data_IF_639376355829
#
_entry.id   IF_639376355829
#
_cell.length_a   1.000
_cell.length_b   1.000
_cell.length_c   1.000
_cell.angle_alpha   90.00
_cell.angle_beta   90.00
_cell.angle_gamma   90.00
#
_symmetry.space_group_name_H-M   'P 1'
#
loop_
_entity.id
_entity.type
_entity.pdbx_description
1 polymer ?
#
# COMPACT_ATOMS: atom_id res chain seq x y z
N UNK A 1 25.67 7.18 -19.24
CA UNK A 1 25.58 7.65 -18.32
C UNK A 1 24.22 8.79 -18.04
N UNK A 2 24.27 9.54 -19.79
CA UNK A 2 23.43 10.74 -20.08
C UNK A 2 21.57 10.48 -20.17
N UNK A 3 21.41 9.74 -20.48
CA UNK A 3 19.74 8.82 -20.07
C UNK A 3 19.07 9.30 -18.86
N UNK A 4 20.30 9.06 -17.66
CA UNK A 4 19.36 9.01 -16.18
C UNK A 4 18.40 10.47 -15.57
N UNK A 5 19.30 11.34 -16.14
CA UNK A 5 18.55 12.82 -15.85
C UNK A 5 17.38 13.00 -16.50
N UNK A 6 17.32 13.25 -17.67
CA UNK A 6 16.18 13.20 -18.33
C UNK A 6 14.89 12.17 -17.98
N UNK A 7 15.44 11.13 -17.87
CA UNK A 7 14.49 10.04 -17.48
C UNK A 7 13.87 10.79 -15.83
N UNK A 8 14.15 11.18 -15.17
CA UNK A 8 13.51 11.48 -13.90
C UNK A 8 12.48 12.83 -14.12
N UNK A 9 12.74 13.76 -15.06
CA UNK A 9 12.02 14.87 -15.66
C UNK A 9 10.33 14.10 -16.61
N UNK A 10 11.26 13.47 -17.33
CA UNK A 10 9.79 12.73 -17.80
C UNK A 10 9.31 11.58 -17.34
N UNK A 11 10.03 10.79 -16.04
CA UNK A 11 9.21 9.74 -15.60
C UNK A 11 8.34 10.79 -14.45
N UNK A 12 8.68 11.96 -14.07
CA UNK A 12 7.68 12.73 -13.00
C UNK A 12 6.59 13.36 -14.16
N UNK A 13 7.16 14.06 -15.37
CA UNK A 13 5.87 14.64 -15.79
C UNK A 13 5.06 13.65 -16.52
N UNK A 14 5.02 12.54 -16.80
CA UNK A 14 4.62 11.22 -17.26
C UNK A 14 3.93 10.71 -16.36
N UNK A 15 4.08 10.87 -14.70
CA UNK A 15 3.05 10.17 -13.35
C UNK A 15 2.47 11.41 -13.42
N UNK A 16 2.30 12.40 -13.30
CA UNK A 16 1.52 13.99 -12.86
C UNK A 16 1.94 14.61 -14.03
N UNK A 17 1.33 14.45 -15.34
CA UNK A 17 0.96 14.91 -16.38
C UNK A 17 0.39 16.62 -15.89
N UNK A 18 0.88 17.60 -16.38
CA UNK A 18 0.24 19.32 -16.26
C UNK A 18 -1.06 19.04 -16.87
N UNK A 19 -1.13 18.55 -17.92
CA UNK A 19 -2.16 18.48 -19.23
C UNK A 19 -3.35 18.11 -18.36
N UNK A 20 -3.03 16.31 -17.75
CA UNK A 20 -3.89 15.65 -17.46
C UNK A 20 -4.65 16.37 -15.89
N UNK A 21 -4.03 17.04 -15.00
CA UNK A 21 -4.19 17.41 -14.21
C UNK A 21 -5.01 18.98 -14.50
N UNK A 22 -4.86 19.63 -15.16
CA UNK A 22 -5.91 20.15 -16.05
C UNK A 22 -7.16 20.03 -16.34
N UNK A 23 -6.87 19.09 -17.08
CA UNK A 23 -8.51 18.30 -17.51
C UNK A 23 -9.33 17.95 -16.59
N UNK A 24 -8.56 16.99 -15.74
CA UNK A 24 -9.39 16.50 -13.99
C UNK A 24 -9.73 18.02 -13.72
N UNK A 25 -9.18 19.13 -13.13
CA UNK A 25 -9.31 20.24 -12.63
C UNK A 25 -10.81 20.80 -13.33
N UNK A 26 -10.74 20.98 -14.65
CA UNK A 26 -12.00 21.11 -15.45
C UNK A 26 -13.35 20.06 -15.25
N UNK A 27 -12.66 19.11 -15.35
CA UNK A 27 -13.82 17.60 -15.17
C UNK A 27 -14.36 17.52 -13.79
N UNK A 28 -13.68 17.86 -12.51
CA UNK A 28 -13.82 18.04 -11.49
C UNK A 28 -14.73 19.61 -11.01
N UNK A 29 -14.69 20.69 -11.68
CA UNK A 29 -15.19 21.70 -11.45
C UNK A 29 -14.24 22.21 -10.38
N UNK A 30 -13.32 21.99 -10.41
CA UNK A 30 -12.31 23.02 -9.55
C UNK A 30 -11.48 24.19 -10.21
N UNK A 31 -11.28 24.01 -11.71
CA UNK A 31 -11.06 25.31 -12.40
C UNK A 31 -12.19 25.35 -13.16
N UNK A 32 -13.55 26.59 -12.95
CA UNK A 32 -14.66 27.10 -13.50
C UNK A 32 -14.23 28.06 -14.41
N UNK A 33 -13.31 28.78 -14.15
CA UNK A 33 -12.98 29.73 -14.86
C UNK A 33 -11.37 29.87 -15.24
N UNK A 34 -11.09 29.87 -16.02
CA UNK A 34 -9.00 30.48 -15.76
C UNK A 34 -8.75 31.84 -14.87
N UNK A 35 -8.31 31.06 -13.94
CA UNK A 35 -8.09 32.37 -13.03
C UNK A 35 -6.14 32.37 -13.02
N UNK A 36 -5.91 33.23 -11.67
CA UNK A 36 -4.78 32.40 -11.16
C UNK A 36 -4.21 31.44 -10.68
N UNK A 37 -4.98 30.40 -10.10
CA UNK A 37 -4.81 28.96 -9.68
C UNK A 37 -5.05 28.38 -10.71
N UNK A 38 -4.08 27.50 -11.24
CA UNK A 38 -4.17 26.48 -11.65
C UNK A 38 -4.35 24.36 -10.99
N UNK A 39 -5.00 24.03 -11.20
CA UNK A 39 -5.10 22.51 -11.20
C UNK A 39 -3.49 22.02 -10.90
N UNK A 40 -2.64 22.46 -11.69
CA UNK A 40 -1.34 21.54 -11.87
C UNK A 40 -0.68 22.17 -11.17
N UNK A 41 -0.38 23.07 -10.78
CA UNK A 41 0.42 24.18 -9.90
C UNK A 41 -0.29 23.74 -8.21
N UNK A 42 -1.29 24.10 -7.94
CA UNK A 42 -1.83 23.41 -6.87
C UNK A 42 -1.68 22.36 -6.39
N UNK A 43 -2.09 21.35 -7.56
CA UNK A 43 -2.02 19.53 -7.29
C UNK A 43 -0.14 19.29 -6.73
N UNK A 44 0.69 20.30 -7.40
CA UNK A 44 2.23 19.87 -7.31
C UNK A 44 2.40 20.64 -5.68
N UNK A 45 1.90 21.99 -5.55
CA UNK A 45 2.43 22.63 -4.53
C UNK A 45 1.80 22.06 -3.15
N UNK A 46 0.40 21.48 -3.17
CA UNK A 46 0.55 20.51 -1.99
C UNK A 46 1.16 19.65 -1.80
N UNK A 47 1.13 18.69 -2.76
CA UNK A 47 1.94 17.40 -2.62
C UNK A 47 3.26 17.95 -2.04
N UNK A 48 4.20 18.38 -2.77
CA UNK A 48 5.30 18.84 -2.67
C UNK A 48 5.80 19.47 -0.62
N UNK A 49 4.31 20.11 -0.12
CA UNK A 49 4.43 20.48 1.03
C UNK A 49 4.36 19.15 2.06
N UNK A 50 3.83 17.82 1.40
CA UNK A 50 4.24 16.87 2.47
C UNK A 50 5.74 16.38 2.77
N UNK A 51 6.32 16.77 1.70
CA UNK A 51 8.02 16.72 2.02
C UNK A 51 8.34 17.81 2.97
N UNK A 52 8.20 18.63 3.25
CA UNK A 52 8.75 19.83 3.90
C UNK A 52 8.82 19.00 5.32
N UNK A 53 9.81 20.33 6.22
CA UNK A 53 9.98 19.64 7.64
C UNK A 53 9.49 20.44 8.06
N UNK A 54 9.00 19.95 9.63
CA UNK A 54 8.18 21.16 10.43
C UNK A 54 6.94 20.86 10.12
N UNK A 55 5.64 21.30 10.38
CA UNK A 55 4.28 21.24 10.21
C UNK A 55 4.01 21.62 9.21
N UNK A 56 3.52 20.65 7.95
CA UNK A 56 3.14 21.69 6.73
C UNK A 56 1.98 21.54 6.44
N UNK A 57 1.66 22.78 5.92
CA UNK A 57 0.45 23.27 6.39
C UNK A 57 -0.03 24.16 5.30
N UNK A 58 -1.35 25.14 4.93
CA UNK A 58 -1.48 25.58 4.00
C UNK A 58 -0.65 26.88 3.65
N UNK A 59 0.12 27.45 4.56
CA UNK A 59 1.30 28.52 4.38
C UNK A 59 2.16 27.54 3.80
N UNK A 60 2.41 26.51 4.07
CA UNK A 60 3.57 25.87 3.53
C UNK A 60 3.43 25.19 1.77
N UNK A 61 2.23 25.07 1.43
CA UNK A 61 1.83 24.63 0.11
C UNK A 61 1.30 25.83 -0.66
N UNK A 62 1.39 27.57 -0.08
CA UNK A 62 1.08 28.30 -0.80
C UNK A 62 2.56 28.75 -1.00
N UNK A 63 3.50 28.80 -0.29
CA UNK A 63 4.84 29.05 -0.41
C UNK A 63 5.36 28.79 -1.56
N UNK A 64 5.05 27.26 -1.81
CA UNK A 64 5.58 26.11 -2.60
C UNK A 64 5.29 26.49 -4.18
N UNK A 65 3.39 27.11 -3.74
CA UNK A 65 2.34 27.38 -5.28
C UNK A 65 3.23 28.47 -6.07
N UNK A 66 3.19 29.55 -4.91
CA UNK A 66 4.30 30.90 -5.16
C UNK A 66 5.53 30.63 -6.22
N UNK A 67 5.92 30.20 -5.58
CA UNK A 67 7.63 29.32 -6.17
C UNK A 67 7.25 28.74 -7.41
N UNK A 68 6.42 27.54 -7.94
CA UNK A 68 5.98 26.88 -8.90
C UNK A 68 5.30 28.05 -9.99
N UNK A 69 4.43 28.77 -10.06
CA UNK A 69 3.55 29.17 -10.44
C UNK A 69 4.08 30.85 -11.13
N UNK A 70 5.32 31.05 -10.19
CA UNK A 70 5.45 32.47 -10.19
C UNK A 70 4.32 33.72 -9.59
N UNK A 71 3.70 33.28 -8.99
CA UNK A 71 2.15 34.45 -8.98
C UNK A 71 2.20 34.16 -7.29
N UNK A 72 1.91 35.18 -7.08
CA UNK A 72 1.37 35.96 -5.85
C UNK A 72 0.10 35.42 -5.58
N UNK A 73 -0.21 35.39 -4.45
CA UNK A 73 -1.82 34.79 -3.99
C UNK A 73 -1.55 35.09 -2.23
N UNK A 74 -2.68 35.98 -1.72
CA UNK A 74 -3.02 35.71 -0.72
C UNK A 74 -3.56 34.51 0.41
N UNK A 75 -2.87 34.62 1.33
CA UNK A 75 -3.52 33.32 1.89
C UNK A 75 -5.14 32.98 2.15
N UNK A 76 -5.62 33.49 2.25
CA UNK A 76 -7.40 33.51 2.33
C UNK A 76 -7.86 32.68 0.91
N UNK A 77 -7.58 33.20 0.08
CA UNK A 77 -7.91 32.92 -1.41
C UNK A 77 -7.40 31.69 -1.52
N UNK A 78 -6.29 31.32 -1.63
CA UNK A 78 -5.67 29.70 -1.33
C UNK A 78 -6.10 28.47 -0.49
N UNK A 79 -6.16 29.11 0.84
CA UNK A 79 -6.86 27.98 1.73
C UNK A 79 -8.55 27.54 1.35
N UNK A 80 -9.37 28.58 0.70
CA UNK A 80 -10.60 28.21 0.47
C UNK A 80 -10.67 27.34 -1.18
N UNK A 81 -9.68 27.01 -1.64
CA UNK A 81 -9.68 25.66 -2.34
C UNK A 81 -9.46 24.94 -1.77
N UNK A 82 -9.11 24.43 -0.53
CA UNK A 82 -8.72 23.16 -0.01
C UNK A 82 -10.03 22.77 1.02
N UNK A 83 -11.23 23.61 0.61
CA UNK A 83 -12.34 23.36 1.41
C UNK A 83 -13.50 23.11 0.18
N UNK A 84 -13.48 23.04 -1.17
CA UNK A 84 -13.77 22.59 -2.10
C UNK A 84 -13.91 21.49 -2.05
N UNK A 85 -15.50 20.42 -2.62
CA UNK A 85 -15.47 19.52 -2.90
C UNK A 85 -14.46 18.83 -4.27
N UNK A 86 -14.50 19.96 -4.91
CA UNK A 86 -13.87 19.47 -6.36
C UNK A 86 -12.77 19.49 -6.04
N UNK A 87 -11.40 20.03 -4.85
CA UNK A 87 -10.59 19.88 -4.36
C UNK A 87 -10.66 18.26 -4.29
N UNK A 88 -11.09 17.88 -3.49
CA UNK A 88 -11.03 16.23 -3.02
C UNK A 88 -11.20 15.68 -4.09
N UNK A 89 -12.16 15.88 -4.54
CA UNK A 89 -12.14 15.11 -6.33
C UNK A 89 -10.77 15.20 -7.29
N UNK A 90 -10.42 16.68 -7.27
CA UNK A 90 -9.14 16.68 -8.07
C UNK A 90 -7.98 15.66 -7.82
N UNK A 91 -7.96 15.59 -6.12
CA UNK A 91 -6.77 15.04 -5.42
C UNK A 91 -6.93 13.53 -5.78
N UNK A 92 -8.01 12.61 -5.39
CA UNK A 92 -8.58 11.41 -5.96
C UNK A 92 -8.40 11.14 -7.21
N UNK A 93 -8.76 12.14 -8.20
CA UNK A 93 -8.46 11.70 -9.45
C UNK A 93 -7.22 11.72 -10.01
N UNK A 94 -6.06 12.45 -9.49
CA UNK A 94 -4.87 12.41 -9.70
C UNK A 94 -3.98 11.74 -9.13
N UNK A 95 -4.25 11.08 -8.10
CA UNK A 95 -4.09 9.94 -7.54
C UNK A 95 -4.50 8.34 -8.14
N UNK A 96 -5.67 8.58 -8.85
CA UNK A 96 -6.03 7.53 -9.94
C UNK A 96 -4.84 7.24 -10.82
N UNK A 97 -4.65 8.19 -11.61
CA UNK A 97 -3.76 8.75 -12.46
C UNK A 97 -2.82 8.35 -12.25
N UNK A 98 -2.19 8.33 -11.03
CA UNK A 98 -0.90 8.52 -11.08
C UNK A 98 -0.48 6.63 -10.43
N UNK A 99 -1.72 6.04 -10.55
CA UNK A 99 -1.32 4.82 -10.26
C UNK A 99 -1.77 3.76 -11.03
N UNK A 100 -2.28 4.21 -12.23
CA UNK A 100 -2.97 3.64 -13.06
C UNK A 100 -1.57 2.81 -14.08
N UNK A 101 -0.73 4.04 -14.48
CA UNK A 101 0.08 3.41 -15.26
C UNK A 101 1.52 2.85 -14.69
N UNK A 102 1.11 1.75 -13.05
CA UNK A 102 1.24 0.76 -12.69
C UNK A 102 0.56 -0.20 -13.08
N UNK A 103 -0.91 0.20 -12.41
CA UNK A 103 -1.30 -1.08 -13.18
C UNK A 103 -2.20 -1.82 -14.06
N UNK A 104 -1.85 -0.79 -15.09
CA UNK A 104 -0.88 -1.19 -16.72
C UNK A 104 0.58 -1.89 -17.55
N UNK A 105 1.61 -1.75 -16.18
CA UNK A 105 2.97 -2.34 -16.42
C UNK A 105 2.80 -4.14 -16.82
N UNK A 106 3.07 -4.51 -18.29
CA UNK A 106 2.56 -5.51 -18.21
C UNK A 106 3.69 -6.48 -17.77
N UNK A 107 4.71 -6.58 -17.31
CA UNK A 107 5.58 -7.30 -16.74
C UNK A 107 6.14 -6.71 -15.45
N UNK A 108 6.83 -7.85 -14.36
CA UNK A 108 7.36 -6.65 -13.37
C UNK A 108 8.74 -8.01 -13.34
N UNK A 109 9.99 -7.32 -13.14
CA UNK A 109 11.11 -7.73 -13.33
C UNK A 109 11.02 -8.40 -11.86
N UNK A 110 10.93 -9.46 -11.06
CA UNK A 110 11.27 -9.91 -9.93
C UNK A 110 11.11 -11.34 -10.04
N UNK A 111 11.57 -11.91 -9.66
CA UNK A 111 12.31 -13.67 -9.66
C UNK A 111 10.26 -14.64 -9.08
N UNK A 112 9.76 -14.13 -8.28
CA UNK A 112 8.54 -14.21 -7.80
C UNK A 112 7.63 -14.12 -9.04
N UNK A 113 7.95 -13.04 -10.12
CA UNK A 113 6.98 -12.91 -11.31
C UNK A 113 6.14 -14.04 -11.88
N UNK A 114 7.61 -15.42 -11.99
CA UNK A 114 6.96 -16.37 -12.41
C UNK A 114 6.28 -17.45 -12.11
N UNK A 115 6.03 -17.17 -10.68
CA UNK A 115 4.62 -17.92 -10.30
C UNK A 115 3.30 -16.41 -9.65
N UNK A 116 3.53 -15.48 -9.97
CA UNK A 116 2.27 -14.54 -9.22
C UNK A 116 2.57 -13.61 -10.13
N UNK A 117 1.43 -13.19 -10.89
CA UNK A 117 1.23 -11.80 -11.67
C UNK A 117 1.71 -10.87 -10.90
N UNK A 118 1.61 -10.70 -9.91
CA UNK A 118 2.01 -9.42 -8.42
C UNK A 118 1.63 -10.39 -7.03
N UNK A 119 2.10 -9.40 -6.06
CA UNK A 119 2.18 -9.72 -4.73
C UNK A 119 1.55 -8.36 -4.29
N UNK A 120 -0.04 -8.74 -3.97
CA UNK A 120 -0.36 -7.23 -3.47
C UNK A 120 -0.69 -7.19 -2.08
N UNK A 121 -0.61 -6.55 -0.94
CA UNK A 121 -0.85 -6.30 0.22
C UNK A 121 -1.58 -5.25 0.54
N UNK A 122 -2.46 -5.66 1.31
CA UNK A 122 -4.13 -4.64 1.65
C UNK A 122 -4.51 -4.93 2.88
N UNK A 123 -3.99 -3.03 3.39
CA UNK A 123 -4.29 -3.21 5.15
C UNK A 123 -4.87 -1.35 5.11
N UNK A 124 -5.01 -1.05 6.16
CA UNK A 124 -5.70 0.42 6.77
C UNK A 124 -4.61 0.76 7.46
N UNK A 125 -4.65 2.38 7.88
CA UNK A 125 -3.65 3.63 8.23
C UNK A 125 -4.76 4.13 9.00
N UNK A 126 -4.74 4.82 9.89
CA UNK A 126 -6.00 5.83 10.43
C UNK A 126 -4.70 6.31 10.95
N UNK A 127 -5.59 7.86 10.71
CA UNK A 127 -4.94 8.99 11.48
C UNK A 127 -5.84 9.84 12.32
N UNK A 128 -5.40 10.34 13.28
CA UNK A 128 -6.38 11.45 14.70
C UNK A 128 -6.53 12.65 13.79
N UNK A 129 -8.02 13.00 13.57
CA UNK A 129 -8.32 14.33 13.53
C UNK A 129 -8.67 15.47 14.45
N UNK A 130 -8.64 16.60 13.95
CA UNK A 130 -8.94 17.13 15.05
C UNK A 130 -10.42 17.47 15.44
N UNK A 131 -11.04 17.41 16.47
CA UNK A 131 -12.17 16.81 17.20
C UNK A 131 -13.49 17.23 16.47
N UNK A 132 -13.34 18.71 16.18
CA UNK A 132 -14.33 19.14 15.53
C UNK A 132 -14.80 18.33 13.93
N UNK A 133 -14.04 17.40 13.98
CA UNK A 133 -14.62 17.12 12.81
C UNK A 133 -15.14 15.63 12.66
N UNK A 134 -15.64 15.06 14.32
CA UNK A 134 -16.00 13.77 14.54
C UNK A 134 -17.42 13.45 13.82
N UNK A 135 -18.29 14.70 13.47
CA UNK A 135 -19.54 14.20 12.75
C UNK A 135 -19.46 14.07 11.50
N UNK A 136 -18.25 13.80 10.92
CA UNK A 136 -18.23 13.41 9.86
C UNK A 136 -16.94 12.06 9.90
N UNK A 137 -16.06 12.42 10.73
CA UNK A 137 -15.21 11.28 10.72
C UNK A 137 -15.02 10.57 12.61
N UNK A 138 -16.20 9.60 12.92
CA UNK A 138 -16.23 9.81 13.87
C UNK A 138 -15.68 8.22 14.29
N UNK A 139 -14.92 8.57 15.07
CA UNK A 139 -13.82 7.35 15.98
C UNK A 139 -14.87 6.36 16.71
N UNK A 140 -14.50 5.21 16.68
CA UNK A 140 -14.97 3.99 17.35
C UNK A 140 -14.85 4.14 18.94
N UNK A 141 -13.83 4.36 19.57
CA UNK A 141 -13.50 3.89 20.86
C UNK A 141 -13.63 5.13 21.70
N UNK A 142 -13.86 6.82 21.54
CA UNK A 142 -13.94 7.83 22.12
C UNK A 142 -14.42 8.79 21.43
N UNK A 143 -14.29 9.96 22.01
CA UNK A 143 -14.87 11.67 21.61
C UNK A 143 -14.31 11.91 20.16
N UNK A 144 -13.09 11.33 20.16
CA UNK A 144 -12.49 11.79 18.56
C UNK A 144 -12.81 11.85 17.40
N UNK A 145 -12.40 12.64 16.67
CA UNK A 145 -12.28 11.97 14.87
C UNK A 145 -11.13 11.69 14.31
N UNK A 146 -11.53 10.43 13.60
CA UNK A 146 -10.40 9.48 12.88
C UNK A 146 -10.56 9.33 11.26
N UNK A 147 -9.76 9.58 10.13
CA UNK A 147 -9.74 9.47 9.73
C UNK A 147 -8.84 7.83 8.93
N UNK A 148 -9.51 7.07 7.92
CA UNK A 148 -9.02 5.83 7.89
C UNK A 148 -8.72 6.04 6.04
N UNK A 149 -7.55 5.42 6.27
CA UNK A 149 -7.10 4.95 4.76
C UNK A 149 -6.89 3.66 4.68
N UNK A 150 -7.04 3.19 3.64
CA UNK A 150 -7.10 1.91 2.93
C UNK A 150 -6.56 1.53 1.73
N UNK A 151 -5.31 0.91 2.07
CA UNK A 151 -4.63 0.69 0.83
C UNK A 151 -4.61 -0.71 0.22
N UNK A 152 -4.06 -0.62 -1.05
CA UNK A 152 -3.48 -1.75 -1.49
C UNK A 152 -2.17 -1.26 -2.26
N UNK A 153 -1.13 -2.18 -2.35
CA UNK A 153 0.52 -1.81 -2.70
C UNK A 153 0.64 -3.02 -3.43
N UNK A 154 1.36 -3.35 -4.35
CA UNK A 154 2.05 -4.04 -4.85
C UNK A 154 3.63 -4.37 -4.27
N UNK A 155 4.21 -4.92 -4.07
CA UNK A 155 5.24 -5.32 -2.88
C UNK A 155 6.33 -5.42 -3.92
N UNK A 156 6.16 -5.81 -4.74
CA UNK A 156 7.42 -5.81 -5.86
C UNK A 156 8.06 -4.63 -5.74
N UNK A 157 7.57 -3.06 -6.32
CA UNK A 157 8.27 -1.98 -6.12
C UNK A 157 7.67 -1.13 -4.98
N UNK A 158 6.58 -1.50 -3.65
CA UNK A 158 5.93 -0.82 -2.75
C UNK A 158 5.18 0.36 -3.44
N UNK A 159 4.55 0.06 -4.65
CA UNK A 159 3.77 1.07 -5.48
C UNK A 159 2.58 1.10 -4.55
N UNK A 160 1.87 2.28 -4.73
CA UNK A 160 0.22 1.90 -4.20
C UNK A 160 -0.46 1.70 -5.52
N UNK A 161 -1.54 0.57 -5.31
CA UNK A 161 -2.34 0.46 -6.47
C UNK A 161 -3.86 0.93 -6.61
N UNK A 162 -4.55 1.07 -5.06
CA UNK A 162 -5.47 1.81 -4.63
C UNK A 162 -5.62 2.38 -3.17
N UNK A 163 -6.28 3.10 -3.32
CA UNK A 163 -6.38 3.66 -1.83
C UNK A 163 -8.14 4.07 -1.68
N UNK A 164 -8.63 4.13 -0.36
CA UNK A 164 -9.47 4.62 -0.04
C UNK A 164 -9.48 5.41 1.12
N UNK A 165 -10.69 6.39 1.03
CA UNK A 165 -10.58 7.16 2.52
C UNK A 165 -11.98 7.08 3.39
N UNK A 166 -11.97 6.90 4.33
CA UNK A 166 -13.45 6.72 4.92
C UNK A 166 -12.97 6.94 6.73
N UNK A 167 -14.36 7.22 7.28
CA UNK A 167 -14.57 7.27 8.77
C UNK A 167 -13.88 5.87 9.42
N UNK A 168 -13.00 5.87 10.59
CA UNK A 168 -12.88 4.53 11.50
C UNK A 168 -13.78 3.57 11.46
N UNK A 169 -15.27 4.09 11.32
CA UNK A 169 -16.31 2.91 12.16
C UNK A 169 -16.97 2.30 10.47
N UNK A 170 -16.36 2.51 9.60
CA UNK A 170 -16.61 1.30 8.17
C UNK A 170 -15.65 0.38 8.67
N UNK A 171 -16.37 -0.90 8.69
CA UNK A 171 -15.07 -2.08 9.16
C UNK A 171 -15.05 -2.56 7.91
N UNK A 172 -13.59 -2.78 7.85
CA UNK A 172 -12.20 -3.31 6.78
C UNK A 172 -12.79 -4.30 5.86
N UNK A 173 -13.66 -5.13 6.25
CA UNK A 173 -14.38 -6.31 5.15
C UNK A 173 -15.22 -5.32 3.93
N UNK A 174 -15.67 -4.42 4.50
CA UNK A 174 -16.64 -3.51 2.93
C UNK A 174 -15.27 -2.68 2.48
N UNK A 175 -14.13 -2.53 2.89
CA UNK A 175 -12.89 -1.70 2.23
C UNK A 175 -12.47 -2.54 1.08
N UNK A 176 -12.99 -3.80 1.11
CA UNK A 176 -11.83 -4.52 0.35
C UNK A 176 -11.83 -3.83 -1.48
N UNK A 177 -10.45 -3.60 -1.71
CA UNK A 177 -10.44 -2.75 -3.37
C UNK A 177 -11.62 -3.80 -4.40
N UNK A 178 -11.49 -3.02 -5.68
CA UNK A 178 -12.28 -4.10 -6.57
C UNK A 178 -11.02 -4.41 -7.33
N UNK A 179 -11.43 -6.10 -7.31
CA UNK A 179 -10.77 -7.24 -8.07
C UNK A 179 -10.11 -7.05 -9.39
N UNK A 180 -11.11 -6.32 -10.33
CA UNK A 180 -10.45 -5.36 -11.43
C UNK A 180 -9.24 -4.36 -11.13
N UNK A 181 -8.94 -3.72 -10.40
CA UNK A 181 -7.87 -3.20 -10.06
C UNK A 181 -6.50 -4.10 -10.06
N UNK A 182 -6.33 -5.35 -9.64
CA UNK A 182 -5.64 -6.57 -10.16
C UNK A 182 -5.61 -7.26 -10.80
N UNK A 183 -4.20 -7.67 -11.01
CA UNK A 183 -4.10 -8.70 -12.36
C UNK A 183 -4.42 -10.02 -12.35
N UNK A 184 -5.30 -10.70 -12.55
CA UNK A 184 -5.43 -12.24 -12.29
C UNK A 184 -4.20 -12.93 -12.34
N UNK A 185 -3.84 -13.71 -11.39
CA UNK A 185 -3.10 -14.53 -10.74
C UNK A 185 -1.74 -14.02 -9.77
N UNK A 186 -3.16 -12.86 -9.62
CA UNK A 186 -1.83 -11.78 -7.96
C UNK A 186 -2.20 -12.81 -7.11
N UNK A 187 -1.36 -12.72 -6.47
CA UNK A 187 -1.67 -12.81 -4.47
C UNK A 187 -1.72 -11.77 -3.49
N UNK A 188 -3.48 -12.18 -3.02
CA UNK A 188 -3.18 -11.34 -2.50
C UNK A 188 -3.12 -11.33 -0.84
N UNK A 189 -2.43 -10.53 0.06
CA UNK A 189 -2.27 -10.32 1.21
C UNK A 189 -2.69 -9.83 2.05
N UNK A 190 -3.69 -10.41 3.26
CA UNK A 190 -4.53 -9.04 3.97
C UNK A 190 -4.70 -9.72 5.26
N UNK A 191 -5.22 -8.72 6.26
CA UNK A 191 -5.39 -9.37 7.61
C UNK A 191 -6.56 -10.04 8.19
N UNK A 192 -6.65 -10.65 8.76
CA UNK A 192 -8.31 -11.45 9.44
C UNK A 192 -9.20 -10.40 9.47
N UNK A 193 -9.80 -9.17 9.14
CA UNK A 193 -10.62 -7.98 9.00
C UNK A 193 -11.27 -8.53 7.55
N UNK A 194 -10.14 -8.65 7.07
CA UNK A 194 -10.76 -8.75 5.27
C UNK A 194 -11.05 -10.40 4.84
N UNK A 195 -10.47 -11.27 5.87
CA UNK A 195 -10.80 -12.60 5.36
C UNK A 195 -11.61 -13.18 5.62
N UNK A 196 -12.99 -12.96 5.01
CA UNK A 196 -14.06 -13.47 5.08
C UNK A 196 -14.67 -14.31 4.31
N UNK A 197 -14.83 -15.65 4.79
CA UNK A 197 -14.50 -17.24 3.66
C UNK A 197 -15.50 -16.82 2.47
N UNK A 198 -16.58 -16.00 2.68
CA UNK A 198 -17.66 -16.31 1.16
C UNK A 198 -16.25 -15.37 0.47
N UNK A 199 -15.88 -14.12 0.61
CA UNK A 199 -14.61 -13.04 -0.34
C UNK A 199 -13.49 -13.94 -0.77
N UNK A 200 -12.72 -15.07 0.18
CA UNK A 200 -12.32 -16.00 -0.20
C UNK A 200 -12.06 -16.85 -1.31
N UNK A 201 -13.45 -17.46 -1.36
CA UNK A 201 -13.95 -18.18 -2.38
C UNK A 201 -14.06 -17.19 -3.44
N UNK A 202 -14.47 -16.14 -3.61
CA UNK A 202 -14.92 -15.25 -4.50
C UNK A 202 -13.44 -14.98 -5.33
N UNK A 203 -12.71 -14.66 -4.77
CA UNK A 203 -11.18 -14.79 -4.97
C UNK A 203 -10.67 -16.06 -5.47
N UNK A 204 -10.65 -16.99 -5.53
CA UNK A 204 -10.25 -17.77 -6.03
C UNK A 204 -11.01 -18.53 -7.18
N UNK A 205 -12.37 -18.00 -7.27
CA UNK A 205 -13.11 -18.49 -8.53
C UNK A 205 -12.68 -16.94 -9.65
N UNK A 206 -12.20 -16.13 -8.72
CA UNK A 206 -12.06 -14.87 -9.31
C UNK A 206 -9.81 -15.24 -10.39
N UNK A 207 -9.36 -16.62 -9.82
CA UNK A 207 -8.53 -16.30 -10.63
C UNK A 207 -7.21 -15.89 -9.66
N UNK A 208 -7.48 -15.25 -8.44
CA UNK A 208 -6.82 -14.91 -7.65
C UNK A 208 -5.88 -15.93 -6.14
N UNK A 209 -4.66 -15.73 -6.00
CA UNK A 209 -4.33 -16.71 -5.06
C UNK A 209 -4.22 -16.09 -3.51
N UNK A 210 -4.60 -16.40 -2.50
CA UNK A 210 -5.08 -15.56 -1.43
C UNK A 210 -3.89 -16.42 -0.53
N UNK A 211 -3.28 -15.98 0.75
CA UNK A 211 -2.85 -16.24 2.08
C UNK A 211 -3.25 -15.15 3.18
N UNK A 212 -4.24 -15.66 3.74
CA UNK A 212 -5.33 -14.77 4.56
C UNK A 212 -4.92 -15.64 5.90
N UNK A 213 -5.02 -15.08 7.05
CA UNK A 213 -4.88 -15.62 8.52
C UNK A 213 -6.44 -16.17 8.91
N UNK A 214 -6.84 -17.13 9.60
CA UNK A 214 -7.59 -18.12 10.09
C UNK A 214 -7.93 -17.91 11.70
N UNK A 215 -8.96 -17.02 11.95
CA UNK A 215 -9.17 -17.23 13.43
C UNK A 215 -9.40 -18.56 14.28
N UNK A 216 -8.72 -18.03 14.93
CA UNK A 216 -8.28 -19.08 16.51
C UNK A 216 -9.53 -20.32 16.19
N UNK A 217 -10.89 -19.50 16.18
CA UNK A 217 -12.23 -20.70 16.39
C UNK A 217 -12.73 -19.99 15.22
N UNK A 218 -11.94 -20.14 14.04
CA UNK A 218 -12.67 -20.67 12.70
C UNK A 218 -13.32 -21.87 12.30
N UNK A 219 -14.81 -21.57 11.51
CA UNK A 219 -14.88 -23.04 11.25
C UNK A 219 -14.55 -23.37 10.04
N UNK A 220 -14.03 -25.19 10.46
CA UNK A 220 -13.13 -25.17 9.35
C UNK A 220 -13.43 -27.05 9.53
N UNK A 221 -13.72 -27.71 8.27
CA UNK A 221 -13.71 -29.48 8.54
C UNK A 221 -12.79 -29.87 7.79
N UNK A 222 -11.49 -30.85 8.33
CA UNK A 222 -10.82 -31.05 7.80
C UNK A 222 -10.60 -32.23 7.13
N UNK A 223 -11.08 -32.49 5.99
CA UNK A 223 -10.88 -33.87 4.79
C UNK A 223 -9.19 -34.48 4.80
N UNK A 224 -8.71 -33.88 4.87
CA UNK A 224 -6.92 -34.64 4.26
C UNK A 224 -6.32 -33.94 5.28
N UNK A 225 -5.09 -34.53 5.89
CA UNK A 225 -4.06 -34.27 6.64
C UNK A 225 -2.83 -34.66 5.59
N UNK A 226 -2.18 -33.59 4.90
CA UNK A 226 -0.90 -33.51 3.71
C UNK A 226 0.27 -33.53 4.65
N UNK A 227 0.24 -32.98 6.07
CA UNK A 227 0.99 -32.75 6.67
C UNK A 227 0.86 -32.43 8.33
N UNK A 228 1.30 -33.86 9.16
CA UNK A 228 0.77 -33.56 10.85
C UNK A 228 0.73 -34.68 11.80
N UNK A 229 0.74 -34.68 12.71
CA UNK A 229 0.51 -35.86 13.89
C UNK A 229 -0.24 -37.17 13.17
N UNK A 230 0.99 -38.26 12.96
CA UNK A 230 0.03 -39.81 12.59
C UNK A 230 -1.16 -39.89 13.64
N UNK A 231 -1.63 -39.34 14.42
CA UNK A 231 -2.95 -39.56 14.94
C UNK A 231 -4.02 -38.86 14.67
N UNK A 232 -3.68 -37.35 14.42
CA UNK A 232 -4.53 -36.65 13.52
C UNK A 232 -4.87 -37.14 11.90
N UNK A 233 -4.00 -37.83 11.73
CA UNK A 233 -4.12 -38.63 9.81
C UNK A 233 -4.69 -39.23 10.12
N UNK A 234 -4.87 -40.28 11.18
CA UNK A 234 -5.41 -41.62 11.04
C UNK A 234 -6.58 -41.18 11.41
N UNK A 235 -7.34 -40.12 13.02
CA UNK A 235 -8.68 -40.05 13.20
C UNK A 235 -9.38 -39.23 11.82
N UNK A 236 -8.32 -38.63 10.97
CA UNK A 236 -9.35 -37.94 9.81
C UNK A 236 -9.78 -38.97 8.59
N UNK A 237 -8.59 -39.98 8.43
CA UNK A 237 -8.92 -41.00 7.08
C UNK A 237 -10.11 -42.06 7.59
N UNK A 238 -10.60 -41.82 8.69
CA UNK A 238 -11.68 -42.65 9.50
C UNK A 238 -13.03 -41.99 9.17
N UNK A 239 -13.15 -40.68 8.90
CA UNK A 239 -14.06 -40.09 8.89
C UNK A 239 -13.82 -39.03 7.35
N UNK A 240 -14.24 -39.86 5.83
CA UNK A 240 -14.38 -39.41 4.73
C UNK A 240 -15.47 -38.28 4.60
N UNK A 241 -16.39 -37.68 5.62
CA UNK A 241 -16.88 -36.32 5.51
C UNK A 241 -16.32 -35.68 6.35
N UNK A 242 -15.04 -35.55 6.76
CA UNK A 242 -14.46 -34.84 7.32
C UNK A 242 -14.65 -35.05 8.66
N UNK A 243 -13.66 -34.18 9.53
CA UNK A 243 -12.96 -33.99 11.02
C UNK A 243 -13.46 -32.40 11.11
N UNK A 244 -14.16 -31.34 11.93
CA UNK A 244 -14.43 -30.24 12.92
C UNK A 244 -12.69 -30.29 13.29
N UNK A 245 -12.18 -28.95 12.66
CA UNK A 245 -10.74 -28.53 13.04
C UNK A 245 -10.12 -29.08 14.54
N UNK A 246 -11.63 -28.13 15.30
CA UNK A 246 -11.46 -28.00 16.72
C UNK A 246 -11.08 -29.05 17.77
N UNK A 247 -11.58 -30.21 17.19
CA UNK A 247 -11.58 -31.51 17.60
C UNK A 247 -9.95 -32.28 17.41
N UNK A 248 -9.41 -31.50 16.58
CA UNK A 248 -7.94 -32.35 16.07
C UNK A 248 -7.45 -31.31 17.02
N UNK A 249 -7.74 -30.12 17.22
CA UNK A 249 -6.39 -28.88 18.07
C UNK A 249 -6.30 -29.42 19.47
N UNK A 250 -4.98 -29.09 20.24
CA UNK A 250 -4.46 -29.60 21.24
C UNK A 250 -5.49 -28.43 22.38
N UNK A 251 -6.18 -28.33 23.60
CA UNK A 251 -6.65 -27.71 24.65
C UNK A 251 -6.38 -26.34 24.69
N UNK A 252 -5.01 -26.19 24.17
CA UNK A 252 -4.06 -24.68 24.30
C UNK A 252 -3.78 -24.44 22.70
N UNK A 253 -4.51 -25.35 22.07
CA UNK A 253 -4.46 -24.35 20.51
C UNK A 253 -2.67 -24.35 20.10
N UNK A 254 -2.09 -24.97 21.07
CA UNK A 254 -0.30 -25.80 20.46
C UNK A 254 0.05 -26.36 19.83
N UNK A 255 0.04 -26.51 18.44
CA UNK A 255 0.97 -27.14 17.83
C UNK A 255 2.42 -27.73 17.79
N UNK A 256 2.34 -28.46 18.20
CA UNK A 256 4.14 -29.28 17.94
C UNK A 256 4.38 -29.22 16.29
N UNK A 257 4.90 -29.01 15.41
CA UNK A 257 5.65 -29.09 14.10
C UNK A 257 4.25 -27.94 13.68
N UNK A 258 5.02 -28.16 11.89
CA UNK A 258 3.95 -27.78 10.95
C UNK A 258 2.71 -28.78 10.43
N UNK A 259 1.45 -28.42 10.30
CA UNK A 259 0.58 -29.19 9.94
C UNK A 259 0.12 -28.43 8.77
N UNK A 260 -0.35 -29.32 7.40
CA UNK A 260 -0.68 -28.73 6.14
C UNK A 260 -1.75 -29.74 6.13
N UNK A 261 -2.83 -29.06 5.72
CA UNK A 261 -4.31 -29.36 5.91
C UNK A 261 -5.69 -29.26 4.83
N UNK A 262 -5.74 -30.00 4.16
CA UNK A 262 -7.49 -29.85 3.07
C UNK A 262 -8.60 -29.46 3.74
N UNK A 263 -9.12 -28.53 3.76
CA UNK A 263 -10.18 -28.14 4.56
C UNK A 263 -11.33 -27.70 3.90
N UNK A 264 -12.63 -28.03 4.07
CA UNK A 264 -13.96 -26.97 3.86
C UNK A 264 -13.87 -26.18 4.98
N UNK A 265 -14.63 -25.07 4.35
CA UNK A 265 -14.37 -23.48 5.71
C UNK A 265 -15.58 -23.42 4.94
N UNK A 266 -16.20 -22.91 5.69
CA UNK A 266 -17.99 -22.56 5.51
C UNK A 266 -18.73 -20.74 5.78
N UNK A 267 -19.00 -20.38 4.88
CA UNK A 267 -19.05 -18.25 5.21
C UNK A 267 -20.35 -18.29 6.23
N UNK A 268 -20.55 -17.46 7.58
CA UNK A 268 -21.65 -17.71 7.65
C UNK A 268 -22.83 -16.65 7.63
N UNK A 269 -21.90 -15.53 6.35
CA UNK A 269 -23.33 -14.66 5.95
C UNK A 269 -23.58 -14.94 4.29
N UNK A 270 -24.76 -15.01 3.63
CA UNK A 270 -24.57 -15.21 2.31
C UNK A 270 -24.66 -16.47 1.94
N UNK A 271 -24.33 -16.94 0.80
CA UNK A 271 -24.25 -18.32 0.16
C UNK A 271 -23.10 -19.26 1.08
N UNK A 272 -24.04 -20.40 1.96
CA UNK A 272 -22.84 -21.08 3.17
C UNK A 272 -22.65 -21.95 2.58
N UNK A 273 -22.70 -22.44 0.94
CA UNK A 273 -22.00 -23.10 0.33
C UNK A 273 -20.22 -23.43 1.20
N UNK A 274 -19.87 -24.80 0.81
CA UNK A 274 -18.80 -24.78 1.48
C UNK A 274 -17.44 -24.82 0.85
N UNK A 275 -16.50 -24.58 0.53
CA UNK A 275 -15.39 -23.86 0.11
C UNK A 275 -14.15 -24.70 0.78
N UNK A 276 -13.43 -25.21 -0.45
CA UNK A 276 -12.33 -26.25 -0.16
C UNK A 276 -11.41 -24.81 -0.20
N UNK A 277 -10.16 -25.29 0.59
CA UNK A 277 -9.22 -24.33 0.83
C UNK A 277 -8.08 -24.93 1.56
N UNK A 278 -6.53 -24.57 1.44
CA UNK A 278 -6.01 -25.65 2.34
C UNK A 278 -5.79 -24.52 3.33
N UNK A 279 -5.14 -25.35 4.83
CA UNK A 279 -4.96 -24.47 5.90
C UNK A 279 -3.52 -25.26 6.48
N UNK A 280 -2.79 -23.93 6.39
CA UNK A 280 -1.48 -24.01 7.32
C UNK A 280 -1.19 -23.82 8.53
N UNK A 281 -0.76 -24.54 9.30
CA UNK A 281 -0.57 -24.39 10.85
C UNK A 281 0.90 -24.40 11.15
N UNK A 282 1.21 -23.50 11.41
CA UNK A 282 2.62 -23.26 12.20
C UNK A 282 2.76 -22.95 13.55
N UNK A 283 3.44 -24.01 14.42
CA UNK A 283 4.34 -23.20 15.77
C UNK A 283 4.67 -21.72 16.02
N UNK A 284 3.89 -20.94 16.61
CA UNK A 284 4.90 -20.07 16.84
C UNK A 284 5.32 -19.92 18.61
N UNK A 285 6.66 -18.81 18.92
CA UNK A 285 6.67 -18.86 20.76
C UNK A 285 5.36 -18.73 21.42
N UNK A 286 4.72 -18.11 21.07
CA UNK A 286 3.47 -17.92 21.87
C UNK A 286 2.52 -18.78 21.86
N UNK A 287 2.27 -18.84 20.42
CA UNK A 287 0.50 -19.36 19.81
C UNK A 287 0.88 -19.95 18.64
N UNK A 288 -0.16 -20.75 17.67
CA UNK A 288 0.09 -21.61 16.60
C UNK A 288 -0.29 -20.18 15.66
N UNK A 289 -0.03 -20.27 14.20
CA UNK A 289 -0.54 -19.49 13.14
C UNK A 289 -1.10 -20.35 12.29
N UNK A 290 -2.44 -19.57 11.89
CA UNK A 290 -3.34 -20.03 11.07
C UNK A 290 -3.43 -19.59 9.79
N UNK A 291 -3.31 -20.33 9.09
CA UNK A 291 -3.25 -19.57 7.57
C UNK A 291 -3.62 -20.19 6.38
N UNK A 292 -5.42 -19.71 5.90
CA UNK A 292 -6.10 -20.10 4.69
C UNK A 292 -5.02 -19.80 3.33
N UNK A 293 -5.37 -20.58 2.55
CA UNK A 293 -4.29 -20.40 1.03
C UNK A 293 -5.11 -21.28 -0.13
N UNK A 294 -5.15 -20.73 -1.16
CA UNK A 294 -5.54 -21.85 -2.23
C UNK A 294 -4.36 -22.12 -3.49
N UNK A 295 -2.63 -21.26 -2.84
CA UNK A 295 -2.32 -21.45 -3.34
C UNK A 295 -1.60 -23.14 -3.31
N UNK A 296 -0.96 -23.50 -4.48
CA UNK A 296 -0.82 -24.97 -4.79
C UNK A 296 -0.25 -25.68 -4.25
N UNK A 297 0.05 -26.92 -4.02
CA UNK A 297 0.80 -27.73 -3.36
C UNK A 297 2.67 -28.06 -3.73
N UNK A 298 3.00 -27.07 -4.54
CA UNK A 298 4.47 -26.75 -4.98
C UNK A 298 5.01 -26.28 -4.16
N UNK A 299 3.87 -25.12 -3.51
CA UNK A 299 4.58 -24.64 -2.44
C UNK A 299 4.62 -25.31 -1.02
N UNK A 300 5.83 -25.33 -0.71
CA UNK A 300 5.83 -26.24 1.03
C UNK A 300 4.82 -24.96 2.33
N UNK A 301 4.43 -25.61 2.58
CA UNK A 301 3.64 -25.14 4.08
C UNK A 301 4.25 -24.08 4.81
N UNK A 302 5.85 -24.04 4.43
CA UNK A 302 6.90 -22.79 5.05
C UNK A 302 6.26 -22.03 4.39
N UNK A 303 7.08 -22.09 3.19
CA UNK A 303 6.42 -21.15 2.52
C UNK A 303 5.17 -20.09 1.58
N UNK A 304 4.05 -20.59 2.16
CA UNK A 304 2.64 -19.81 2.60
C UNK A 304 2.75 -19.24 3.42
N UNK A 305 3.93 -19.84 4.94
CA UNK A 305 3.74 -18.74 6.13
C UNK A 305 4.99 -17.67 5.82
N UNK A 306 5.72 -17.67 5.02
CA UNK A 306 7.24 -16.70 4.37
C UNK A 306 6.14 -15.87 3.14
N UNK A 307 5.11 -16.21 2.07
CA UNK A 307 4.47 -15.43 1.46
C UNK A 307 3.77 -14.62 2.65
N UNK A 308 2.84 -15.34 3.85
CA UNK A 308 2.16 -14.11 4.59
C UNK A 308 3.09 -13.24 4.94
N UNK A 309 4.40 -13.08 5.44
CA UNK A 309 5.16 -12.32 5.94
C UNK A 309 5.85 -11.48 5.60
N UNK A 310 5.14 -11.29 3.35
CA UNK A 310 5.24 -10.12 2.80
C UNK A 310 4.42 -8.91 2.87
N UNK A 311 3.21 -9.67 3.54
CA UNK A 311 2.34 -8.47 4.18
C UNK A 311 2.80 -7.73 4.69
N UNK A 312 4.11 -7.66 5.91
CA UNK A 312 4.71 -6.87 6.41
C UNK A 312 4.71 -5.38 5.73
N UNK A 313 5.36 -5.36 4.52
CA UNK A 313 5.72 -3.77 3.80
C UNK A 313 4.55 -3.07 3.52
N UNK A 314 3.54 -3.46 4.01
CA UNK A 314 2.46 -2.36 3.40
C UNK A 314 2.52 -1.67 5.26
N UNK A 315 3.17 -2.20 5.92
CA UNK A 315 3.33 -1.55 7.72
C UNK A 315 4.99 -1.06 7.19
N UNK A 316 5.68 -1.09 6.51
CA UNK A 316 6.69 -0.16 5.95
C UNK A 316 6.62 1.04 5.58
N UNK A 317 5.26 1.25 4.54
CA UNK A 317 4.92 1.79 3.80
C UNK A 317 4.23 2.61 4.97
N UNK A 318 3.27 2.38 5.44
CA UNK A 318 2.68 3.02 6.33
C UNK A 318 3.34 3.85 7.58
N UNK A 319 4.76 3.10 7.99
CA UNK A 319 5.87 4.15 8.56
C UNK A 319 5.92 5.39 7.85
N UNK A 320 6.39 4.58 6.97
CA UNK A 320 7.28 6.21 5.35
C UNK A 320 6.24 6.90 5.35
N UNK A 321 5.05 6.99 5.45
CA UNK A 321 3.90 7.70 5.34
C UNK A 321 3.58 8.83 6.77
N UNK A 322 3.79 8.39 7.78
CA UNK A 322 3.36 9.06 9.15
C UNK A 322 5.02 9.50 9.48
N UNK A 323 6.10 9.06 8.75
CA UNK A 323 7.24 9.50 9.74
C UNK A 323 8.56 10.68 8.15
N UNK A 324 7.81 10.26 6.93
CA UNK A 324 8.46 11.44 5.93
C UNK A 324 7.52 12.30 4.98
N UNK A 325 6.49 11.85 4.98
CA UNK A 325 5.21 12.75 4.46
C UNK A 325 4.06 12.72 4.82
N UNK A 326 4.29 13.41 6.07
CA UNK A 326 3.45 13.73 7.13
C UNK A 326 1.61 13.30 6.75
N UNK A 327 1.54 11.97 6.95
CA UNK A 327 0.02 12.02 6.47
C UNK A 327 -0.83 12.06 7.79
N UNK A 328 -0.58 12.27 9.29
CA UNK A 328 -0.99 12.70 10.24
C UNK A 328 -0.69 13.98 10.48
N UNK A 329 0.00 14.77 9.84
CA UNK A 329 -0.27 16.34 9.89
C UNK A 329 -1.14 16.85 9.25
N UNK A 330 -2.23 17.07 9.57
CA UNK A 330 -3.53 17.37 9.54
C UNK A 330 -3.64 18.54 9.99
N UNK A 331 -3.73 20.18 9.39
CA UNK A 331 -3.38 20.84 10.11
C UNK A 331 -5.17 22.15 9.99
N UNK A 332 -5.86 21.17 10.29
CA UNK A 332 -7.47 21.59 9.83
C UNK A 332 -8.54 21.48 9.95
N UNK A 333 -9.56 21.97 10.47
CA UNK A 333 -10.55 21.87 11.09
C UNK A 333 -11.88 21.51 9.97
N UNK A 334 -11.56 21.42 8.71
CA UNK A 334 -12.51 21.62 7.74
C UNK A 334 -12.24 19.82 6.78
N UNK A 335 -13.18 19.36 6.58
CA UNK A 335 -13.17 17.98 6.56
C UNK A 335 -12.71 17.53 4.75
N UNK A 336 -12.73 18.61 4.06
CA UNK A 336 -12.98 18.38 2.41
C UNK A 336 -11.11 18.52 2.72
N UNK A 337 -10.55 19.54 3.27
CA UNK A 337 -9.46 20.52 3.66
C UNK A 337 -8.38 18.85 3.99
N UNK A 338 -8.67 18.31 5.35
CA UNK A 338 -8.45 16.85 5.64
C UNK A 338 -7.85 15.81 4.77
N UNK A 339 -8.92 15.60 4.15
CA UNK A 339 -8.54 14.80 3.11
C UNK A 339 -8.21 15.12 2.04
N UNK A 340 -7.86 16.27 1.23
CA UNK A 340 -6.57 16.84 0.28
C UNK A 340 -5.29 17.05 1.09
N UNK A 341 -5.40 16.91 2.24
CA UNK A 341 -3.53 16.42 2.84
C UNK A 341 -3.55 15.40 2.65
N UNK A 342 -4.31 14.32 2.94
CA UNK A 342 -4.15 12.97 2.91
C UNK A 342 -3.96 12.34 1.93
N UNK A 343 -4.93 13.08 0.76
CA UNK A 343 -4.68 12.54 -0.79
C UNK A 343 -3.22 12.68 -1.22
N UNK A 344 -2.97 14.61 -0.69
CA UNK A 344 -1.30 14.99 -0.98
C UNK A 344 -0.32 13.96 -0.59
N UNK A 345 -0.31 13.38 0.40
CA UNK A 345 0.55 12.07 1.36
C UNK A 345 0.77 11.29 0.36
N UNK A 346 -0.60 10.89 0.17
CA UNK A 346 -0.34 9.55 -0.80
C UNK A 346 0.22 9.82 -2.23
N UNK A 347 -0.26 10.81 -2.85
CA UNK A 347 0.49 11.21 -4.18
C UNK A 347 2.01 11.05 -4.22
N UNK A 348 2.13 12.28 -2.92
CA UNK A 348 3.94 11.95 -2.53
C UNK A 348 4.05 10.52 -2.15
N UNK A 349 3.73 9.55 -2.55
CA UNK A 349 4.36 8.84 -2.08
C UNK A 349 4.56 7.80 -3.68
N UNK A 350 3.38 8.69 -4.29
CA UNK A 350 3.76 7.91 -5.92
C UNK A 350 4.89 8.49 -6.60
N UNK A 351 5.03 9.83 -6.37
CA UNK A 351 5.87 10.61 -6.79
C UNK A 351 7.49 10.36 -6.05
N UNK A 352 7.14 9.73 -4.43
CA UNK A 352 8.79 9.04 -4.11
C UNK A 352 8.80 7.59 -4.60
N UNK A 353 8.30 6.91 -5.15
CA UNK A 353 8.62 5.58 -6.11
C UNK A 353 9.02 5.92 -7.74
N UNK A 354 8.17 7.34 -8.14
CA UNK A 354 8.71 7.34 -9.43
C UNK A 354 10.18 7.92 -9.44
N UNK A 355 10.64 8.27 -8.04
CA UNK A 355 12.11 9.07 -8.37
C UNK A 355 12.49 7.71 -8.36
N UNK A 356 12.60 6.79 -6.91
CA UNK A 356 13.18 5.03 -6.97
C UNK A 356 13.30 4.70 -7.83
N UNK A 357 12.29 4.01 -8.86
CA UNK A 357 12.36 3.57 -9.58
C UNK A 357 13.29 3.96 -10.90
N UNK A 358 14.02 5.34 -11.21
CA UNK A 358 14.81 5.93 -11.91
C UNK A 358 16.10 5.73 -11.25
N UNK A 359 16.18 5.62 -9.73
CA UNK A 359 17.19 5.50 -8.88
C UNK A 359 18.01 3.74 -8.96
N UNK A 360 16.71 2.98 -9.30
CA UNK A 360 17.17 2.08 -8.83
C UNK A 360 17.91 1.16 -9.90
N UNK A 361 18.49 1.52 -10.84
CA UNK A 361 19.35 0.83 -11.74
C UNK A 361 20.91 1.30 -11.42
N UNK A 362 20.62 2.52 -10.73
CA UNK A 362 22.03 3.05 -9.95
C UNK A 362 22.38 2.80 -8.56
N UNK A 363 21.28 2.24 -7.97
CA UNK A 363 21.88 1.49 -6.64
C UNK A 363 22.31 -0.02 -6.82
N UNK A 364 21.88 -0.35 -7.82
CA UNK A 364 22.27 -1.53 -7.95
C UNK A 364 23.73 -1.82 -8.41
N UNK A 365 24.56 -0.62 -9.05
CA UNK A 365 25.77 -0.33 -9.29
C UNK A 365 26.53 -0.04 -7.53
N UNK A 366 25.83 0.52 -6.35
CA UNK A 366 25.92 0.51 -5.60
C UNK A 366 25.94 -0.47 -4.60
N UNK A 367 25.66 -1.41 -4.93
CA UNK A 367 25.54 -2.70 -4.17
C UNK A 367 24.08 -2.86 -3.14
N UNK A 368 23.19 -1.60 -3.53
CA UNK A 368 21.83 -1.42 -2.66
C UNK A 368 20.74 -2.30 -2.74
N UNK A 369 20.27 -2.89 -2.20
CA UNK A 369 18.72 -3.47 -2.56
C UNK A 369 18.32 -2.62 -3.05
N UNK A 370 17.18 -3.06 -4.38
CA UNK A 370 16.49 -2.21 -4.78
C UNK A 370 15.06 -2.10 -3.87
N UNK A 371 14.56 -2.34 -2.52
CA UNK A 371 13.40 -1.95 -1.64
C UNK A 371 14.17 -1.20 -0.54
N UNK A 372 15.14 -0.81 -0.12
CA UNK A 372 16.25 -0.45 0.54
C UNK A 372 16.10 1.61 -0.14
N UNK A 373 16.32 1.10 -1.44
CA UNK A 373 16.47 2.35 -1.92
C UNK A 373 14.98 3.18 -2.12
N UNK A 374 13.97 2.26 -2.16
CA UNK A 374 12.71 2.47 -2.59
C UNK A 374 12.33 3.25 -1.42
N UNK A 375 12.95 2.85 0.21
CA UNK A 375 12.36 3.25 1.20
C UNK A 375 12.84 4.89 1.72
N UNK A 376 14.14 5.05 1.07
CA UNK A 376 14.99 5.86 1.01
C UNK A 376 14.53 7.28 0.19
N UNK A 377 13.89 6.71 -0.90
CA UNK A 377 13.85 7.96 -1.48
C UNK A 377 12.70 9.20 -1.29
N UNK A 378 11.42 8.97 0.07
CA UNK A 378 11.00 9.62 0.28
C UNK A 378 11.33 10.59 1.67
N UNK A 379 12.72 9.91 2.32
CA UNK A 379 13.54 11.15 3.24
C UNK A 379 14.72 11.45 2.44
N UNK A 380 14.83 11.00 1.26
CA UNK A 380 16.22 11.95 0.72
C UNK A 380 15.14 13.48 0.14
N UNK A 381 13.93 12.69 -0.61
CA UNK A 381 13.28 13.79 -0.92
C UNK A 381 13.14 15.15 -0.17
N UNK A 382 12.65 14.81 0.89
CA UNK A 382 12.25 15.24 2.45
C UNK A 382 13.68 16.05 2.50
N UNK A 383 14.91 15.63 2.67
CA UNK A 383 15.90 16.11 3.14
C UNK A 383 16.59 17.26 1.75
N UNK A 384 15.86 17.08 0.60
CA UNK A 384 16.32 17.84 -0.36
C UNK A 384 15.64 18.64 -0.93
N UNK A 385 14.26 18.74 -0.57
CA UNK A 385 13.05 19.73 -0.69
C UNK A 385 12.95 20.47 -2.00
N UNK A 386 14.08 21.76 -1.36
CA UNK A 386 14.67 22.58 -2.18
C UNK A 386 14.99 22.61 -3.16
N UNK A 387 16.07 21.42 -3.48
CA UNK A 387 16.87 21.00 -4.68
C UNK A 387 15.62 20.29 -5.86
N UNK A 388 14.94 20.26 -5.07
CA UNK A 388 13.61 19.68 -5.62
C UNK A 388 12.21 20.12 -6.43
N UNK A 389 12.44 21.30 -5.72
CA UNK A 389 11.18 21.99 -6.46
C UNK A 389 11.94 23.26 -7.03
N UNK A 390 13.68 23.66 -7.06
CA UNK A 390 14.42 24.00 -8.13
C UNK A 390 14.16 22.98 -9.61
N UNK A 391 14.63 22.35 -9.26
CA UNK A 391 14.06 21.20 -10.40
C UNK A 391 13.20 21.11 -11.10
N UNK A 392 11.86 21.28 -10.46
CA UNK A 392 10.29 21.67 -11.06
C UNK A 392 10.28 22.63 -11.49
N UNK A 393 10.51 23.80 -10.64
CA UNK A 393 10.40 25.48 -10.88
C UNK A 393 11.35 25.79 -12.08
N UNK A 394 12.32 25.20 -12.57
CA UNK A 394 12.97 26.15 -13.52
C UNK A 394 13.79 24.68 -14.54
N UNK A 395 14.01 24.79 -16.07
CA UNK A 395 14.28 23.65 -16.85
C UNK A 395 15.45 22.87 -16.14
N UNK A 396 15.17 22.06 -15.81
CA UNK A 396 15.74 20.76 -15.04
C UNK A 396 17.41 21.17 -15.45
N UNK A 397 18.36 21.77 -14.79
CA UNK A 397 19.59 21.35 -15.37
C UNK A 397 20.28 20.30 -14.54
N UNK A 398 20.72 19.19 -15.81
CA UNK A 398 21.40 18.34 -14.92
C UNK A 398 22.47 18.22 -13.96
N UNK A 399 22.65 19.41 -13.72
CA UNK A 399 23.47 19.55 -12.56
C UNK A 399 22.64 19.42 -11.15
N UNK A 400 21.30 20.05 -11.57
CA UNK A 400 20.33 19.82 -9.84
C UNK A 400 19.78 18.40 -10.18
N UNK A 401 19.43 17.49 -11.26
CA UNK A 401 19.22 16.38 -11.06
C UNK A 401 20.31 15.04 -10.65
N UNK A 402 21.71 15.81 -10.83
CA UNK A 402 22.56 14.56 -10.09
C UNK A 402 22.50 15.10 -8.50
N UNK A 403 22.20 16.64 -8.54
CA UNK A 403 22.51 16.82 -6.88
C UNK A 403 21.48 15.75 -6.65
N UNK A 404 20.34 16.19 -6.79
CA UNK A 404 19.36 15.22 -6.20
C UNK A 404 19.57 13.69 -6.09
N UNK A 405 19.94 13.28 -7.23
CA UNK A 405 19.90 11.11 -7.10
C UNK A 405 21.44 11.63 -6.15
N UNK A 406 22.59 12.46 -6.03
CA UNK A 406 23.67 12.13 -4.92
C UNK A 406 23.29 12.33 -3.59
N UNK A 407 21.88 13.64 -3.47
CA UNK A 407 21.40 13.26 -2.21
C UNK A 407 20.93 12.03 -1.52
N UNK A 408 19.77 11.29 -2.53
CA UNK A 408 19.34 10.06 -2.21
C UNK A 408 20.42 8.70 -1.87
N UNK A 409 21.47 8.84 -2.91
CA UNK A 409 22.73 8.26 -2.88
C UNK A 409 23.25 7.88 -1.53
N UNK A 410 23.56 9.29 -1.13
CA UNK A 410 24.46 9.58 0.61
C UNK A 410 23.27 9.42 1.12
N UNK A 411 21.88 9.28 1.57
CA UNK A 411 20.98 8.60 2.59
C UNK A 411 20.90 7.25 2.44
N UNK A 412 21.07 6.66 1.35
CA UNK A 412 20.93 5.23 1.56
C UNK A 412 22.25 4.15 1.62
N UNK A 413 23.39 5.16 1.76
CA UNK A 413 24.67 4.37 1.99
C UNK A 413 24.96 4.60 3.70
N UNK A 414 24.66 5.13 4.68
CA UNK A 414 24.22 4.61 5.92
C UNK A 414 24.03 3.17 6.22
N UNK A 415 24.77 2.23 6.26
CA UNK A 415 25.06 0.78 6.34
C UNK A 415 24.16 0.16 7.87
N UNK A 416 22.39 0.42 7.53
CA UNK A 416 22.22 -0.35 8.51
C UNK A 416 22.17 -1.81 8.28
N UNK A 417 22.93 -2.98 9.18
CA UNK A 417 22.77 -4.34 8.94
C UNK A 417 22.02 -4.43 8.47
N UNK A 418 21.85 -5.52 7.69
CA UNK A 418 19.97 -5.76 6.42
C UNK A 418 20.06 -7.06 7.27
N UNK A 419 19.46 -7.33 7.75
CA UNK A 419 18.27 -8.83 8.02
C UNK A 419 18.38 -9.29 6.39
N UNK A 420 18.67 -10.76 6.30
CA UNK A 420 18.34 -11.28 4.88
C UNK A 420 16.55 -10.50 4.49
N UNK A 421 17.08 -10.36 3.26
CA UNK A 421 15.65 -9.38 2.73
C UNK A 421 14.43 -10.40 3.11
N UNK A 422 13.08 -10.48 3.49
CA UNK A 422 12.02 -10.87 3.12
C UNK A 422 12.11 -12.10 2.29
N UNK A 423 12.24 -11.25 0.73
CA UNK A 423 12.25 -12.17 -0.65
C UNK A 423 13.68 -13.01 -0.86
N UNK A 424 14.62 -12.99 -0.35
CA UNK A 424 15.53 -14.06 -0.15
C UNK A 424 15.53 -14.88 0.53
N UNK A 425 14.96 -15.07 1.67
CA UNK A 425 14.55 -16.20 2.49
C UNK A 425 12.86 -17.02 1.55
N UNK A 426 11.91 -16.43 1.10
CA UNK A 426 11.09 -16.77 0.75
C UNK A 426 11.22 -17.59 -0.89
N UNK A 427 12.55 -17.19 -1.64
CA UNK A 427 13.16 -17.32 -3.02
C UNK A 427 14.21 -19.00 -2.82
N UNK A 428 14.52 -18.94 -1.38
CA UNK A 428 15.14 -20.35 -1.07
C UNK A 428 14.05 -21.11 -0.44
N UNK A 429 13.13 -20.78 -0.25
CA UNK A 429 11.17 -22.16 -0.20
C UNK A 429 10.45 -21.72 -1.66
N UNK A 430 10.87 -21.09 -2.66
CA UNK A 430 10.06 -21.13 -3.66
C UNK A 430 10.11 -22.33 -4.33
N UNK A 431 9.05 -22.91 -5.48
CA UNK A 431 9.15 -24.47 -6.10
C UNK A 431 10.20 -23.61 -7.43
N UNK A 432 10.87 -25.34 -7.61
CA UNK A 432 11.89 -24.70 -8.65
C UNK A 432 11.41 -24.52 -10.40
#
# INVERSE_FOLDING_TARGET
MATTYDDLKVALKRRLPARILEEQGRATQFIRRQRTIGAADFVWSVVMSRFATGLPGFDQARRIFQELSRTQIWPRPFQMRFKAASAVQLFAAAFESAVEQWRQRRRIEHPLSKYFSDIVAIDSTIMPLNDRLRRVFPSHLHAGAELKATLAISVFGLVPLAARLTSRKIHDSKLFPELSIFRRGALLLFDNAYAAYGKLGELARSGFFFVAPMRRHGVARVLRVRRGPKAVRAKVARNPGGVPLRSLLPRDVRVSGTWDLDVLVRPQVGDRTEIPMRLVIRPGRKRSYFYLTNVGETWTAEAVAELYRLRWQIELVFKELKQHLSIEAIPTKDPRAAQVFVWASLLALAVSRTVAAVLTPLSKLNGLAATQAVALASKALRSSLDLFLRFLAVEPSRRLAREILNAVARSATRRHRCRPDSFQRLLSFAPP
#
